data_IF_530234410450
#
_entry.id   IF_530234410450
#
_cell.length_a   1.000
_cell.length_b   1.000
_cell.length_c   1.000
_cell.angle_alpha   90.00
_cell.angle_beta   90.00
_cell.angle_gamma   90.00
#
_symmetry.space_group_name_H-M   'P 1'
#
loop_
_entity.id
_entity.type
_entity.pdbx_description
1 polymer ?
#
# COMPACT_ATOMS: atom_id res chain seq x y z
N UNK A 1 -58.80 16.05 27.81
CA UNK A 1 -60.52 14.79 28.19
C UNK A 1 -60.82 14.32 26.90
N UNK A 2 -61.27 12.91 26.95
CA UNK A 2 -62.44 12.63 26.22
C UNK A 2 -61.79 10.84 26.45
N UNK A 3 -62.54 9.71 27.40
CA UNK A 3 -62.07 8.38 27.71
C UNK A 3 -62.90 7.20 26.68
N UNK A 4 -61.85 6.58 26.29
CA UNK A 4 -62.71 5.33 25.69
C UNK A 4 -62.62 3.98 26.43
N UNK A 5 -64.04 3.15 26.25
CA UNK A 5 -64.20 2.37 26.94
C UNK A 5 -63.98 1.00 26.75
N UNK A 6 -63.47 0.30 27.41
CA UNK A 6 -63.12 -1.27 27.39
C UNK A 6 -64.19 -2.04 26.93
N UNK A 7 -64.61 -2.83 25.72
CA UNK A 7 -65.18 -3.62 25.61
C UNK A 7 -65.26 -5.03 25.84
N UNK A 8 -65.93 -6.14 27.05
CA UNK A 8 -65.51 -7.31 27.33
C UNK A 8 -66.25 -8.25 26.41
N UNK A 9 -65.97 -9.32 26.14
CA UNK A 9 -65.38 -10.37 25.62
C UNK A 9 -66.20 -11.54 26.42
N UNK A 10 -67.10 -12.14 26.64
CA UNK A 10 -68.07 -13.09 27.42
C UNK A 10 -67.07 -14.46 26.72
N UNK A 11 -66.31 -15.48 27.15
CA UNK A 11 -66.29 -16.85 26.28
C UNK A 11 -67.18 -17.70 26.77
N UNK A 12 -67.99 -18.69 25.85
CA UNK A 12 -68.82 -19.62 26.10
C UNK A 12 -68.04 -20.79 26.15
N UNK A 13 -67.92 -21.88 27.08
CA UNK A 13 -67.58 -23.36 27.36
C UNK A 13 -68.38 -24.54 26.03
N UNK A 14 -67.68 -24.80 25.37
CA UNK A 14 -68.32 -26.15 24.34
C UNK A 14 -67.66 -27.16 24.92
N UNK A 15 -68.16 -27.84 25.64
CA UNK A 15 -67.44 -29.45 26.22
C UNK A 15 -67.75 -30.29 24.69
N UNK A 16 -67.06 -30.94 24.32
CA UNK A 16 -66.91 -31.64 23.55
C UNK A 16 -66.43 -33.33 23.79
N UNK A 17 -67.47 -34.21 23.27
CA UNK A 17 -66.51 -36.01 23.76
C UNK A 17 -65.66 -36.12 23.24
N UNK A 18 -64.55 -36.79 24.02
CA UNK A 18 -63.40 -37.58 23.59
C UNK A 18 -63.92 -38.72 22.73
N UNK A 19 -63.13 -38.84 21.53
CA UNK A 19 -62.53 -39.81 20.81
C UNK A 19 -61.40 -40.90 21.33
N UNK A 20 -61.31 -42.13 21.02
CA UNK A 20 -60.33 -43.03 21.58
C UNK A 20 -59.09 -42.71 21.20
N UNK A 21 -57.70 -42.84 21.70
CA UNK A 21 -55.96 -42.31 21.17
C UNK A 21 -55.92 -43.51 20.14
N UNK A 22 -55.80 -42.51 18.90
CA UNK A 22 -55.25 -43.49 17.86
C UNK A 22 -53.37 -43.50 17.98
N UNK A 23 -53.11 -44.42 17.97
CA UNK A 23 -51.09 -44.67 17.51
C UNK A 23 -50.90 -44.20 17.29
N UNK A 24 -49.48 -43.94 17.31
CA UNK A 24 -48.70 -43.03 16.75
C UNK A 24 -48.39 -42.90 15.09
N UNK A 25 -48.21 -42.10 14.43
CA UNK A 25 -48.49 -42.35 12.95
C UNK A 25 -47.46 -43.26 12.34
N UNK A 26 -47.42 -44.00 11.52
CA UNK A 26 -46.35 -44.33 10.64
C UNK A 26 -45.38 -43.72 9.72
N UNK A 27 -44.17 -43.47 10.85
CA UNK A 27 -43.19 -43.02 9.85
C UNK A 27 -42.82 -43.11 8.75
N UNK A 28 -43.51 -42.44 7.59
CA UNK A 28 -43.20 -42.47 6.25
C UNK A 28 -41.82 -42.73 5.56
N UNK A 29 -41.80 -43.24 4.34
CA UNK A 29 -40.49 -43.91 4.03
C UNK A 29 -39.37 -42.50 3.81
N UNK A 30 -38.41 -43.08 4.75
CA UNK A 30 -37.12 -42.01 4.95
C UNK A 30 -36.42 -41.80 3.90
N UNK A 31 -36.43 -40.66 3.36
CA UNK A 31 -35.53 -39.76 2.21
C UNK A 31 -34.57 -40.44 2.20
N UNK A 32 -33.79 -40.61 1.33
CA UNK A 32 -32.62 -40.99 1.09
C UNK A 32 -31.90 -40.04 1.74
N UNK A 33 -30.27 -40.01 2.38
CA UNK A 33 -29.73 -38.40 2.73
C UNK A 33 -28.86 -37.95 1.65
N UNK A 34 -29.59 -36.57 1.48
CA UNK A 34 -29.34 -35.42 0.31
C UNK A 34 -27.37 -35.77 0.02
N UNK A 35 -27.06 -36.11 -1.35
CA UNK A 35 -25.89 -36.28 -1.91
C UNK A 35 -25.15 -35.26 -0.81
N UNK A 36 -24.18 -35.34 -0.46
CA UNK A 36 -22.88 -34.44 -0.34
C UNK A 36 -22.84 -33.58 -1.11
N UNK A 37 -22.78 -32.06 -0.51
CA UNK A 37 -22.40 -30.58 -1.64
C UNK A 37 -21.22 -30.73 -2.59
N UNK A 38 -21.18 -30.82 -3.68
CA UNK A 38 -19.88 -31.41 -4.39
C UNK A 38 -18.87 -29.96 -3.90
N UNK A 39 -17.45 -30.82 -4.24
CA UNK A 39 -16.26 -29.89 -2.75
C UNK A 39 -16.47 -28.35 -3.87
N UNK A 40 -16.30 -27.37 -2.81
CA UNK A 40 -16.12 -26.06 -3.06
C UNK A 40 -14.72 -26.11 -4.90
N UNK A 41 -15.39 -26.00 -5.90
CA UNK A 41 -14.63 -25.52 -6.78
C UNK A 41 -13.62 -24.33 -6.33
N UNK A 42 -11.90 -25.02 -6.31
CA UNK A 42 -11.18 -24.03 -6.07
C UNK A 42 -11.09 -22.45 -6.84
N UNK A 43 -10.90 -21.42 -6.61
CA UNK A 43 -10.98 -20.28 -7.22
C UNK A 43 -9.82 -20.29 -8.28
N UNK A 44 -10.22 -19.90 -9.01
CA UNK A 44 -9.15 -19.69 -10.65
C UNK A 44 -8.65 -18.23 -10.53
N UNK A 45 -7.29 -18.20 -10.86
CA UNK A 45 -7.28 -16.59 -11.47
C UNK A 45 -7.99 -16.13 -12.72
N UNK A 46 -8.35 -15.15 -12.81
CA UNK A 46 -9.77 -14.64 -13.99
C UNK A 46 -8.44 -14.31 -14.91
N UNK A 47 -8.11 -14.63 -16.32
CA UNK A 47 -7.62 -13.91 -16.68
C UNK A 47 -7.70 -12.71 -17.37
N UNK A 48 -6.67 -11.61 -17.72
CA UNK A 48 -7.35 -10.69 -18.47
C UNK A 48 -7.65 -11.47 -20.05
N UNK A 49 -9.21 -11.39 -20.74
CA UNK A 49 -9.24 -11.76 -21.78
C UNK A 49 -10.16 -10.37 -22.43
N UNK A 50 -9.72 -10.34 -23.93
CA UNK A 50 -10.84 -9.64 -24.46
C UNK A 50 -10.86 -8.13 -23.82
N UNK A 51 -9.54 -7.56 -23.48
CA UNK A 51 -9.58 -6.68 -22.73
C UNK A 51 -10.68 -6.41 -21.21
N UNK A 52 -10.56 -8.02 -20.85
CA UNK A 52 -11.23 -7.47 -19.33
C UNK A 52 -10.93 -8.68 -18.30
N UNK A 53 -10.98 -8.47 -17.01
CA UNK A 53 -10.91 -10.08 -16.17
C UNK A 53 -11.84 -9.33 -14.88
N UNK A 54 -12.88 -10.23 -14.81
CA UNK A 54 -14.34 -10.10 -13.96
C UNK A 54 -14.69 -8.85 -14.05
N UNK A 55 -14.97 -8.40 -14.74
CA UNK A 55 -15.49 -6.65 -15.45
C UNK A 55 -14.20 -5.64 -15.16
N UNK A 56 -13.12 -5.94 -14.68
CA UNK A 56 -12.33 -4.97 -14.85
C UNK A 56 -11.63 -4.35 -16.07
N UNK A 57 -11.34 -3.67 -16.43
CA UNK A 57 -10.31 -3.35 -17.83
C UNK A 57 -8.92 -3.99 -17.70
N UNK A 58 -8.58 -4.84 -18.72
CA UNK A 58 -7.24 -4.60 -18.58
C UNK A 58 -6.49 -5.05 -19.77
N UNK A 59 -5.02 -5.20 -19.75
CA UNK A 59 -3.93 -5.83 -20.89
C UNK A 59 -2.82 -6.56 -20.09
N UNK A 60 -3.18 -7.83 -20.29
CA UNK A 60 -1.81 -8.78 -20.16
C UNK A 60 -1.90 -8.60 -18.34
N UNK A 61 -2.29 -8.67 -17.20
CA UNK A 61 -3.14 -8.47 -16.14
C UNK A 61 -4.20 -8.88 -15.46
N UNK A 62 -3.79 -10.17 -15.46
CA UNK A 62 -4.95 -11.33 -14.78
C UNK A 62 -5.14 -10.82 -13.09
N UNK A 63 -6.58 -11.11 -12.74
CA UNK A 63 -7.22 -10.64 -11.41
C UNK A 63 -6.69 -12.54 -10.50
N UNK A 64 -6.03 -12.42 -9.61
CA UNK A 64 -6.05 -13.40 -8.84
C UNK A 64 -7.23 -13.18 -7.67
N UNK A 65 -7.25 -12.07 -7.08
CA UNK A 65 -8.87 -11.84 -6.23
C UNK A 65 -8.53 -10.29 -5.90
N UNK A 66 -9.69 -10.37 -5.61
CA UNK A 66 -10.24 -8.71 -4.92
C UNK A 66 -10.71 -9.20 -3.74
N UNK A 67 -9.94 -8.11 -2.21
CA UNK A 67 -10.57 -7.93 -1.00
C UNK A 67 -10.59 -6.58 -0.90
N UNK A 68 -12.40 -7.05 -0.75
CA UNK A 68 -13.03 -5.35 -0.58
C UNK A 68 -12.86 -4.51 0.85
N UNK A 69 -12.95 -3.31 1.06
CA UNK A 69 -12.70 -2.53 2.39
C UNK A 69 -12.97 -3.11 3.58
N UNK A 70 -14.54 -3.34 3.41
CA UNK A 70 -15.29 -4.18 4.66
C UNK A 70 -14.60 -5.37 5.22
N UNK A 71 -13.94 -6.29 3.72
CA UNK A 71 -13.33 -7.45 3.90
C UNK A 71 -12.16 -7.74 4.53
N UNK A 72 -11.45 -6.65 4.70
CA UNK A 72 -9.91 -6.28 4.82
C UNK A 72 -10.06 -6.33 6.45
N UNK A 73 -11.06 -6.23 7.11
CA UNK A 73 -10.94 -6.82 8.70
C UNK A 73 -12.74 -6.89 9.05
N UNK A 74 -12.79 -8.21 9.03
CA UNK A 74 -13.87 -9.00 9.33
C UNK A 74 -14.52 -8.46 10.92
N UNK A 75 -15.78 -8.16 10.88
CA UNK A 75 -16.47 -7.74 12.25
C UNK A 75 -15.74 -6.40 12.65
N UNK A 76 -15.26 -5.92 12.12
CA UNK A 76 -14.84 -4.46 12.54
C UNK A 76 -15.57 -3.85 11.80
N UNK A 77 -15.90 -2.44 12.48
CA UNK A 77 -16.64 -0.94 11.95
C UNK A 77 -15.84 -0.02 12.50
N UNK A 78 -15.08 0.38 10.93
CA UNK A 78 -14.51 1.72 11.20
C UNK A 78 -15.41 2.70 11.87
N UNK A 79 -14.23 3.49 12.64
CA UNK A 79 -14.68 5.02 13.68
C UNK A 79 -14.78 5.96 12.45
N UNK A 80 -16.01 6.28 12.08
CA UNK A 80 -16.26 7.68 10.70
C UNK A 80 -17.26 6.98 9.94
N UNK A 81 -17.29 7.92 9.21
CA UNK A 81 -18.00 8.10 7.91
C UNK A 81 -17.70 6.81 6.66
N UNK A 82 -18.28 6.69 6.00
CA UNK A 82 -18.12 5.45 5.22
C UNK A 82 -17.21 6.45 3.98
N UNK A 83 -16.98 7.24 3.92
CA UNK A 83 -16.13 8.56 3.15
C UNK A 83 -15.04 8.50 3.56
N UNK A 84 -14.72 8.27 4.83
CA UNK A 84 -12.97 8.01 5.32
C UNK A 84 -12.59 6.99 5.76
N UNK A 85 -13.36 5.49 4.80
CA UNK A 85 -12.88 4.43 4.76
C UNK A 85 -11.94 4.00 3.57
N UNK A 86 -10.85 3.95 3.78
CA UNK A 86 -9.99 4.04 2.37
C UNK A 86 -8.40 3.62 3.21
N UNK A 87 -8.40 2.80 2.01
CA UNK A 87 -6.77 1.93 1.81
C UNK A 87 -5.99 2.91 1.60
N UNK A 88 -4.75 3.02 1.97
CA UNK A 88 -3.36 3.98 1.37
C UNK A 88 -2.14 3.34 0.83
N UNK A 89 -1.03 3.21 2.00
CA UNK A 89 -0.39 2.75 0.95
C UNK A 89 0.16 0.92 1.29
N UNK A 90 1.17 0.24 0.64
CA UNK A 90 0.81 -1.21 0.79
C UNK A 90 2.45 -1.93 0.52
N UNK A 91 2.63 -2.89 1.37
CA UNK A 91 3.86 -3.31 1.34
C UNK A 91 3.62 -5.22 1.35
N UNK A 92 4.80 -5.65 1.29
CA UNK A 92 4.56 -7.18 1.34
C UNK A 92 5.58 -7.93 2.47
N UNK A 93 5.56 -9.17 2.83
CA UNK A 93 6.13 -10.02 3.77
C UNK A 93 5.97 -11.39 3.51
N UNK A 94 7.05 -11.94 2.75
CA UNK A 94 7.46 -13.47 2.82
C UNK A 94 7.86 -13.74 4.34
N UNK A 95 7.16 -14.83 4.60
CA UNK A 95 7.89 -15.33 6.09
C UNK A 95 8.71 -16.25 5.59
N UNK A 96 10.01 -15.76 6.10
CA UNK A 96 11.12 -17.05 5.51
C UNK A 96 11.03 -18.28 6.26
N UNK A 97 10.03 -18.34 7.26
CA UNK A 97 10.24 -19.75 8.53
C UNK A 97 9.23 -20.73 6.84
N UNK A 98 7.97 -20.38 6.90
CA UNK A 98 7.05 -21.20 6.22
C UNK A 98 6.76 -20.90 4.70
N UNK A 99 7.37 -19.33 4.25
CA UNK A 99 7.34 -19.47 2.57
C UNK A 99 6.02 -18.50 2.50
N UNK A 100 4.88 -18.35 3.27
CA UNK A 100 3.76 -17.73 3.06
C UNK A 100 3.58 -16.24 2.89
N UNK A 101 3.38 -15.79 1.95
CA UNK A 101 3.48 -14.48 1.60
C UNK A 101 1.96 -13.65 2.40
N UNK A 102 2.24 -12.72 2.90
CA UNK A 102 1.51 -11.64 3.64
C UNK A 102 1.12 -10.03 2.50
N UNK A 103 0.47 -9.43 2.51
CA UNK A 103 -0.17 -8.37 2.17
C UNK A 103 -0.17 -7.46 3.67
N UNK A 104 0.11 -6.17 3.54
CA UNK A 104 0.16 -5.57 4.57
C UNK A 104 0.02 -4.06 3.98
N UNK A 105 -1.47 -4.08 4.64
CA UNK A 105 -2.95 -2.83 3.76
C UNK A 105 -2.70 -1.80 4.61
N UNK A 106 -1.93 -0.66 4.69
CA UNK A 106 -2.34 0.55 5.70
C UNK A 106 -3.82 1.20 4.76
N UNK A 107 -4.45 1.14 6.36
CA UNK A 107 -6.15 1.76 6.70
C UNK A 107 -6.13 3.07 7.21
N UNK A 108 -7.18 3.75 7.22
CA UNK A 108 -7.04 5.17 7.99
C UNK A 108 -7.00 4.66 9.43
N UNK A 109 -7.58 3.79 9.79
CA UNK A 109 -7.34 3.14 11.21
C UNK A 109 -6.88 2.16 11.47
N UNK A 110 -5.78 1.76 10.60
CA UNK A 110 -4.91 0.57 11.39
C UNK A 110 -4.15 0.56 10.10
N UNK A 111 -3.21 -1.10 10.49
CA UNK A 111 -2.82 -1.79 9.65
C UNK A 111 -3.48 -3.39 9.28
N UNK A 112 -3.89 -3.23 7.87
CA UNK A 112 -4.57 -4.66 7.85
C UNK A 112 -3.22 -5.84 7.20
N UNK A 113 -3.84 -6.92 7.57
CA UNK A 113 -2.46 -7.93 7.37
C UNK A 113 -3.40 -9.05 6.65
N UNK A 114 -3.62 -9.68 5.58
CA UNK A 114 -4.21 -10.70 4.63
C UNK A 114 -3.04 -11.82 4.27
N UNK A 115 -3.26 -12.91 4.60
CA UNK A 115 -2.43 -14.06 4.41
C UNK A 115 -2.95 -14.66 2.83
N UNK A 116 -1.42 -14.84 1.76
CA UNK A 116 -1.83 -14.93 0.69
C UNK A 116 -1.56 -16.06 0.20
N UNK A 117 -1.48 -16.86 1.24
CA UNK A 117 -1.04 -18.64 0.78
C UNK A 117 -1.74 -19.26 -0.57
N UNK A 118 -2.92 -18.71 -0.44
CA UNK A 118 -3.44 -19.13 -1.67
C UNK A 118 -4.24 -18.02 -1.68
N UNK A 119 -3.70 -17.18 -2.99
CA UNK A 119 -3.90 -16.22 -3.74
C UNK A 119 -5.01 -15.66 -4.01
N UNK A 120 -5.66 -16.67 -4.60
CA UNK A 120 -7.16 -16.60 -5.32
C UNK A 120 -8.51 -16.73 -3.80
N UNK A 121 -7.63 -17.01 -3.15
CA UNK A 121 -8.39 -17.25 -1.66
C UNK A 121 -7.90 -16.54 -0.28
N UNK A 122 -7.32 -14.99 -0.61
CA UNK A 122 -6.52 -14.09 0.24
C UNK A 122 -7.65 -14.02 1.78
N UNK A 123 -7.12 -13.84 2.40
CA UNK A 123 -7.56 -14.64 3.82
C UNK A 123 -7.13 -13.40 4.67
N UNK A 124 -8.03 -12.36 5.16
CA UNK A 124 -7.65 -11.28 6.13
C UNK A 124 -7.28 -11.77 7.25
N UNK A 125 -6.49 -11.71 7.99
CA UNK A 125 -5.73 -12.78 9.42
C UNK A 125 -5.67 -12.01 10.59
N UNK A 126 -5.02 -10.64 10.22
CA UNK A 126 -5.13 -9.73 11.34
C UNK A 126 -5.10 -8.14 11.22
N UNK A 127 -5.29 -7.15 12.51
CA UNK A 127 -5.24 -6.02 12.71
C UNK A 127 -4.69 -5.31 13.50
N UNK A 128 -3.90 -5.01 13.17
CA UNK A 128 -3.14 -3.77 14.29
C UNK A 128 -3.57 -2.43 14.42
N UNK A 129 -4.43 -1.94 15.00
CA UNK A 129 -5.13 -0.34 15.44
C UNK A 129 -3.36 0.74 14.99
N UNK A 130 -4.15 1.47 14.78
CA UNK A 130 -3.74 2.94 14.85
C UNK A 130 -3.36 3.45 16.18
N UNK A 131 -2.01 3.65 16.27
CA UNK A 131 -1.47 4.16 17.65
C UNK A 131 -2.42 5.24 18.38
N UNK A 132 -3.30 6.25 17.47
CA UNK A 132 -3.77 7.68 17.65
C UNK A 132 -4.91 7.60 16.84
N UNK A 133 -5.26 8.76 16.89
CA UNK A 133 -6.47 8.82 15.63
C UNK A 133 -6.60 8.35 14.10
N UNK A 134 -7.33 8.60 13.67
CA UNK A 134 -7.50 8.24 12.11
C UNK A 134 -6.57 8.79 11.35
N UNK A 135 -5.65 8.27 10.13
CA UNK A 135 -5.08 8.79 9.00
C UNK A 135 -5.64 8.65 7.86
N UNK A 136 -5.51 9.80 6.81
CA UNK A 136 -6.01 9.29 5.56
C UNK A 136 -4.24 8.72 4.48
N UNK A 137 -3.32 8.64 5.12
CA UNK A 137 -1.80 8.66 4.79
C UNK A 137 -1.16 7.44 6.17
N UNK A 138 -0.91 6.32 5.66
CA UNK A 138 0.04 5.35 6.33
C UNK A 138 0.65 4.92 5.24
N UNK A 139 2.01 5.08 5.67
CA UNK A 139 3.17 4.02 4.80
C UNK A 139 4.07 2.88 6.08
N UNK A 140 4.33 2.19 5.31
CA UNK A 140 5.03 1.40 6.16
C UNK A 140 5.83 -0.21 5.04
N UNK A 141 6.63 -0.36 5.91
CA UNK A 141 7.97 -0.88 5.77
C UNK A 141 8.23 -2.31 5.83
N UNK A 142 8.98 -3.17 5.66
CA UNK A 142 9.82 -4.35 6.65
C UNK A 142 10.92 -4.24 6.67
N UNK A 143 11.56 -4.90 7.73
CA UNK A 143 12.81 -4.66 7.91
C UNK A 143 12.78 -6.55 9.08
N UNK A 144 13.46 -7.22 9.14
CA UNK A 144 14.07 -8.60 9.68
C UNK A 144 13.13 -9.01 10.75
N UNK A 145 11.67 -9.47 9.76
CA UNK A 145 10.46 -9.90 10.14
C UNK A 145 9.20 -8.87 10.89
N UNK A 146 10.04 -7.66 11.33
CA UNK A 146 8.86 -6.45 11.71
C UNK A 146 8.49 -5.55 10.66
N UNK A 147 7.01 -5.16 10.95
CA UNK A 147 6.46 -4.25 10.01
C UNK A 147 6.61 -2.43 10.92
N UNK A 148 7.39 -1.85 9.81
CA UNK A 148 7.73 -0.65 10.51
C UNK A 148 6.34 0.36 9.88
N UNK A 149 5.49 1.00 10.87
CA UNK A 149 4.06 1.66 10.23
C UNK A 149 4.05 2.99 11.02
N UNK A 150 3.82 3.81 10.22
CA UNK A 150 4.17 5.49 10.01
C UNK A 150 2.61 6.03 9.54
N UNK A 151 2.44 7.24 9.98
CA UNK A 151 1.69 7.60 9.94
C UNK A 151 1.19 9.38 9.93
N UNK A 152 0.82 10.13 8.88
CA UNK A 152 0.80 11.79 8.39
C UNK A 152 -0.46 12.51 9.32
N UNK A 153 -0.34 13.60 9.61
CA UNK A 153 -1.26 14.72 9.63
C UNK A 153 -2.20 13.69 10.93
N UNK A 154 -0.91 12.84 12.27
CA UNK A 154 -1.43 12.86 13.48
C UNK A 154 -0.63 13.60 14.46
N UNK A 155 -0.73 14.06 15.48
CA UNK A 155 0.58 14.53 16.22
C UNK A 155 0.15 13.33 17.21
N UNK A 156 1.41 13.03 17.41
CA UNK A 156 1.85 12.07 18.35
C UNK A 156 1.66 10.44 18.32
N UNK A 157 1.67 9.83 16.53
CA UNK A 157 1.64 8.89 16.66
C UNK A 157 3.25 8.20 16.33
N UNK A 158 3.85 8.92 16.02
CA UNK A 158 5.47 8.09 15.83
C UNK A 158 4.87 7.07 14.66
N UNK A 159 6.58 5.79 14.59
CA UNK A 159 6.56 4.74 14.15
C UNK A 159 6.01 3.60 14.57
N UNK A 160 4.90 2.83 14.86
CA UNK A 160 4.80 1.93 15.35
C UNK A 160 5.51 0.51 14.70
N UNK A 161 5.73 -0.41 15.60
CA UNK A 161 6.83 -1.56 15.38
C UNK A 161 5.61 -3.15 15.36
N UNK A 162 5.41 -4.02 14.58
CA UNK A 162 5.14 -5.01 14.68
C UNK A 162 5.56 -5.96 14.29
N UNK A 163 5.97 -7.43 15.47
CA UNK A 163 6.87 -8.56 14.59
C UNK A 163 6.09 -9.65 14.11
N UNK A 164 6.24 -9.45 12.75
CA UNK A 164 5.18 -10.30 11.89
C UNK A 164 5.14 -11.53 12.01
N UNK A 165 6.37 -12.39 12.97
CA UNK A 165 6.18 -13.21 13.29
C UNK A 165 4.93 -14.21 13.95
N UNK A 166 4.21 -13.07 14.87
CA UNK A 166 2.93 -13.22 15.60
C UNK A 166 2.11 -13.60 14.52
N UNK A 167 1.86 -13.69 13.31
CA UNK A 167 1.28 -14.12 12.30
C UNK A 167 0.99 -15.62 12.10
N UNK A 168 2.34 -16.11 12.49
CA UNK A 168 2.43 -17.79 12.48
C UNK A 168 1.53 -18.46 13.33
N UNK A 169 0.48 -19.80 12.77
CA UNK A 169 -0.53 -20.42 13.49
C UNK A 169 -1.64 -19.64 13.05
N UNK A 170 -1.86 -18.36 13.29
CA UNK A 170 -3.31 -17.59 13.43
C UNK A 170 -4.02 -18.24 12.29
N UNK A 171 -5.45 -18.62 12.81
CA UNK A 171 -6.88 -19.69 12.35
C UNK A 171 -7.64 -18.96 12.29
N UNK A 172 -8.00 -17.99 12.91
CA UNK A 172 -8.93 -16.61 13.05
C UNK A 172 -8.31 -15.12 13.04
N UNK A 173 -9.26 -14.40 12.28
CA UNK A 173 -8.96 -13.08 12.72
C UNK A 173 -8.41 -12.31 13.67
N UNK A 174 -7.32 -11.57 14.00
CA UNK A 174 -7.18 -11.34 15.25
C UNK A 174 -6.68 -9.79 15.27
N UNK A 175 -6.52 -9.02 16.36
CA UNK A 175 -6.31 -7.92 16.38
C UNK A 175 -4.60 -8.14 17.77
N UNK A 176 -4.50 -7.28 16.86
CA UNK A 176 -2.73 -7.45 17.37
C UNK A 176 -2.31 -5.90 17.95
N UNK A 177 -1.88 -5.73 19.12
CA UNK A 177 -1.02 -4.35 19.34
C UNK A 177 0.46 -4.21 19.28
N UNK A 178 0.79 -3.39 18.95
CA UNK A 178 1.96 -2.99 18.21
C UNK A 178 3.11 -3.68 19.16
N UNK A 179 4.10 -3.96 18.90
CA UNK A 179 5.09 -4.75 19.98
C UNK A 179 6.32 -3.52 20.56
N UNK A 180 6.16 -2.43 19.85
CA UNK A 180 6.92 -1.14 20.24
C UNK A 180 6.21 -0.10 19.65
N UNK A 181 6.84 1.01 19.87
CA UNK A 181 6.95 2.34 19.33
C UNK A 181 7.82 3.33 19.57
N UNK A 182 8.28 3.81 18.40
CA UNK A 182 9.35 4.84 18.65
C UNK A 182 8.15 6.09 18.35
N UNK A 183 9.09 7.27 19.16
CA UNK A 183 8.13 8.27 19.50
C UNK A 183 9.06 9.65 19.42
N UNK A 184 10.16 9.46 18.97
CA UNK A 184 11.11 10.81 18.76
C UNK A 184 10.91 11.84 17.58
N UNK A 185 10.15 11.30 16.78
CA UNK A 185 9.12 12.03 15.49
C UNK A 185 8.11 11.65 16.09
N UNK A 186 6.72 12.42 14.94
CA UNK A 186 5.50 12.21 15.69
C UNK A 186 4.72 12.44 14.56
N UNK A 187 4.61 12.71 13.82
CA UNK A 187 3.58 12.65 12.21
C UNK A 187 4.39 12.70 11.34
N UNK A 188 4.73 11.62 9.86
CA UNK A 188 5.84 11.35 9.13
C UNK A 188 4.89 10.59 7.92
N UNK A 189 5.06 11.17 6.62
CA UNK A 189 4.63 10.86 5.66
C UNK A 189 4.53 9.75 4.91
N UNK A 190 6.05 9.58 4.95
CA UNK A 190 6.52 8.02 4.50
C UNK A 190 7.91 7.82 5.11
N UNK A 191 8.14 6.49 4.90
CA UNK A 191 9.50 5.52 5.66
C UNK A 191 9.98 5.13 4.16
N UNK A 192 11.20 5.06 4.14
CA UNK A 192 12.35 3.90 3.72
C UNK A 192 12.39 3.02 4.66
N UNK A 193 13.79 2.12 4.19
CA UNK A 193 14.21 0.94 4.84
C UNK A 193 15.50 0.89 4.12
N UNK A 194 16.70 0.91 4.00
CA UNK A 194 17.98 0.68 3.78
C UNK A 194 18.16 -0.92 4.42
N UNK A 195 17.76 -2.12 4.07
CA UNK A 195 17.34 -3.48 4.54
C UNK A 195 18.99 -4.36 4.62
N UNK A 196 19.87 -3.39 3.18
CA UNK A 196 21.12 -3.79 3.86
C UNK A 196 21.93 -3.36 5.24
N UNK A 197 21.41 -1.89 5.30
CA UNK A 197 22.66 -1.30 6.82
C UNK A 197 21.70 -1.30 7.84
N UNK A 198 20.14 -1.82 7.64
CA UNK A 198 19.55 -1.86 8.93
C UNK A 198 19.03 0.03 9.70
N UNK A 199 19.07 0.75 8.67
CA UNK A 199 18.76 2.10 8.79
C UNK A 199 17.10 2.01 8.06
N UNK A 200 16.05 3.35 9.10
CA UNK A 200 15.01 3.71 8.60
C UNK A 200 15.12 4.85 8.26
N UNK A 201 14.28 5.42 7.16
CA UNK A 201 14.40 7.33 6.95
C UNK A 201 12.97 7.81 6.99
N UNK A 202 12.39 7.92 7.70
CA UNK A 202 11.29 9.04 8.04
C UNK A 202 11.49 10.33 7.89
N UNK A 203 10.50 10.49 6.43
CA UNK A 203 10.02 11.55 6.12
C UNK A 203 9.18 12.46 5.99
N UNK A 204 8.97 13.75 5.38
CA UNK A 204 7.63 14.18 5.93
C UNK A 204 7.16 14.52 6.70
N UNK A 205 8.14 14.96 8.07
CA UNK A 205 7.41 15.07 9.40
C UNK A 205 7.13 16.79 9.40
N UNK A 206 6.11 16.74 9.71
CA UNK A 206 5.61 17.90 9.91
C UNK A 206 5.31 18.85 10.87
N UNK A 207 5.42 17.73 11.96
CA UNK A 207 4.93 18.34 13.95
C UNK A 207 4.96 17.23 14.49
N UNK A 208 5.98 18.06 16.00
CA UNK A 208 6.49 17.11 17.12
C UNK A 208 7.06 16.23 17.27
N UNK A 209 8.28 16.45 17.92
CA UNK A 209 9.29 15.68 18.32
C UNK A 209 10.64 16.12 17.33
N UNK A 210 11.49 15.91 16.65
CA UNK A 210 12.83 15.79 15.70
C UNK A 210 12.36 15.74 14.40
N UNK A 211 11.70 16.61 13.48
CA UNK A 211 11.62 16.55 12.26
C UNK A 211 12.26 16.49 11.29
N UNK A 212 13.24 16.85 11.76
CA UNK A 212 14.68 16.99 10.55
C UNK A 212 14.11 18.06 9.38
N UNK A 213 13.21 19.06 9.52
CA UNK A 213 13.05 19.92 8.81
C UNK A 213 11.87 19.28 7.87
N UNK A 214 11.43 18.32 7.72
CA UNK A 214 10.65 17.29 6.90
C UNK A 214 11.75 16.66 6.25
N UNK A 215 13.16 16.50 6.18
CA UNK A 215 13.69 15.72 5.57
C UNK A 215 14.27 14.53 6.20
N UNK A 216 14.90 13.82 6.00
CA UNK A 216 15.23 12.08 6.22
C UNK A 216 15.84 12.41 8.18
N UNK A 217 14.58 11.84 9.19
CA UNK A 217 14.77 11.52 10.43
C UNK A 217 15.46 9.75 10.13
N UNK A 218 16.58 9.73 10.43
CA UNK A 218 17.29 8.89 10.21
C UNK A 218 16.97 7.89 11.73
N UNK A 219 16.71 6.78 11.38
CA UNK A 219 16.82 5.52 12.74
C UNK A 219 17.54 4.44 12.44
N UNK A 220 18.23 4.06 13.36
CA UNK A 220 18.95 2.31 13.78
C UNK A 220 17.74 1.51 14.19
N UNK A 221 17.62 0.59 13.38
CA UNK A 221 16.81 -0.79 13.51
C UNK A 221 17.75 -1.87 14.33
N UNK A 222 19.32 -2.09 14.52
CA UNK A 222 20.18 -2.79 15.02
C UNK A 222 18.48 -3.58 15.84
N UNK A 223 18.44 -2.90 16.79
CA UNK A 223 17.12 -3.76 18.03
C UNK A 223 15.96 -3.55 16.72
N UNK A 224 14.95 -4.30 16.49
CA UNK A 224 13.62 -3.85 15.79
C UNK A 224 12.96 -3.43 16.84
N UNK A 225 12.50 -3.95 18.05
CA UNK A 225 11.89 -3.40 18.86
C UNK A 225 12.41 -2.26 19.84
N UNK A 226 13.66 -1.01 19.47
CA UNK A 226 13.85 -0.76 20.48
C UNK A 226 14.77 0.71 19.24
N UNK A 227 14.11 1.02 18.23
CA UNK A 227 14.62 1.63 17.12
C UNK A 227 15.13 3.30 18.02
N UNK A 228 16.73 3.43 17.72
CA UNK A 228 17.03 4.76 17.89
C UNK A 228 17.39 6.07 17.16
N UNK A 229 17.37 7.02 17.23
CA UNK A 229 17.56 8.24 16.33
C UNK A 229 18.81 7.93 16.37
N UNK A 230 19.39 8.36 14.92
CA UNK A 230 20.78 7.99 14.38
C UNK A 230 21.06 9.30 13.69
N UNK A 231 20.05 10.45 13.46
CA UNK A 231 20.49 11.99 12.14
C UNK A 231 19.85 12.53 12.13
N UNK A 232 19.94 13.67 11.45
CA UNK A 232 19.15 14.08 10.39
C UNK A 232 19.72 14.17 9.27
N UNK A 233 18.94 14.80 8.31
CA UNK A 233 19.36 15.67 7.17
C UNK A 233 18.24 16.08 6.58
N UNK A 234 18.42 17.55 6.33
CA UNK A 234 17.57 18.50 5.19
C UNK A 234 18.46 19.05 3.95
N UNK A 235 18.09 18.96 2.58
CA UNK A 235 18.67 19.60 1.71
C UNK A 235 18.08 21.07 1.70
N UNK A 236 18.60 22.18 2.07
CA UNK A 236 17.62 23.26 2.42
C UNK A 236 17.85 24.11 1.01
N UNK A 237 16.82 25.20 1.05
CA UNK A 237 16.03 25.21 -0.59
C UNK A 237 15.41 24.66 -1.39
N UNK A 238 15.15 23.13 -0.50
CA UNK A 238 14.54 22.36 -1.25
C UNK A 238 13.03 22.21 -0.94
N UNK A 239 12.22 21.77 -1.20
CA UNK A 239 10.63 21.60 -1.00
C UNK A 239 10.31 23.25 -0.97
N UNK A 240 8.51 23.08 -1.16
CA UNK A 240 8.23 24.63 -1.34
C UNK A 240 8.35 25.46 -0.11
N UNK A 241 8.70 24.78 0.84
CA UNK A 241 8.72 25.88 2.06
C UNK A 241 10.26 26.14 1.98
N UNK A 242 11.19 25.37 1.13
CA UNK A 242 12.51 25.76 1.28
C UNK A 242 13.32 25.32 2.63
N UNK A 243 12.94 24.40 3.61
CA UNK A 243 12.78 23.84 4.75
C UNK A 243 13.71 22.55 4.18
N UNK A 244 13.44 21.66 2.95
CA UNK A 244 14.51 20.57 2.81
C UNK A 244 13.31 19.56 2.93
N UNK A 245 11.85 19.53 3.02
CA UNK A 245 11.29 18.96 3.07
C UNK A 245 11.28 17.82 2.20
N UNK A 246 11.46 16.40 2.04
CA UNK A 246 11.28 15.45 1.60
C UNK A 246 10.24 14.71 1.46
N UNK A 247 9.11 13.87 0.78
CA UNK A 247 7.89 13.82 0.31
C UNK A 247 8.14 12.10 0.39
N UNK A 248 9.16 11.72 -0.16
CA UNK A 248 9.35 10.44 -0.64
C UNK A 248 10.76 10.05 -0.60
N UNK A 249 11.40 8.68 -0.36
CA UNK A 249 12.90 8.83 -0.23
C UNK A 249 13.44 7.09 -0.84
N UNK A 250 14.23 6.77 -1.49
CA UNK A 250 14.89 5.60 -1.51
C UNK A 250 16.20 5.60 -1.14
N UNK A 251 16.30 4.76 0.19
CA UNK A 251 18.02 4.78 0.45
C UNK A 251 18.67 3.38 -0.12
N UNK A 252 19.99 3.28 -0.37
CA UNK A 252 20.52 2.21 -1.13
C UNK A 252 22.03 2.20 -0.47
N UNK A 253 22.65 0.87 -0.38
CA UNK A 253 24.39 0.97 -0.90
C UNK A 253 24.61 0.96 -2.50
N UNK A 254 24.89 2.03 -2.62
CA UNK A 254 24.89 2.33 -4.09
C UNK A 254 25.53 1.78 -5.06
N UNK A 255 25.33 0.69 -5.83
CA UNK A 255 26.24 0.28 -6.91
C UNK A 255 26.25 0.72 -8.08
N UNK A 256 25.87 1.84 -8.88
CA UNK A 256 25.60 2.03 -10.01
C UNK A 256 27.29 2.95 -10.66
N UNK A 257 27.42 3.66 -11.63
CA UNK A 257 28.07 3.87 -12.64
C UNK A 257 29.25 4.65 -12.03
N UNK A 258 28.35 5.33 -11.21
CA UNK A 258 29.39 6.46 -10.48
C UNK A 258 30.32 5.90 -9.20
N UNK A 259 31.63 5.51 -9.39
CA UNK A 259 32.29 4.69 -8.96
C UNK A 259 32.94 5.41 -7.65
N UNK A 260 32.57 6.85 -7.80
CA UNK A 260 33.47 7.85 -6.72
C UNK A 260 32.14 7.17 -5.48
N UNK A 261 31.25 7.47 -5.40
CA UNK A 261 30.30 6.94 -4.58
C UNK A 261 29.60 5.45 -4.39
N UNK A 262 30.25 4.62 -5.29
CA UNK A 262 30.53 2.93 -5.15
C UNK A 262 30.23 2.63 -3.63
N UNK A 263 29.36 1.51 -2.91
CA UNK A 263 29.60 1.19 -1.35
C UNK A 263 29.04 2.20 -0.72
N UNK A 264 29.22 3.35 -0.88
CA UNK A 264 27.90 4.45 0.22
C UNK A 264 26.66 4.11 0.40
N UNK A 265 26.18 4.27 1.19
CA UNK A 265 24.49 4.81 1.37
C UNK A 265 23.97 6.08 0.77
N UNK A 266 23.57 6.07 -0.16
CA UNK A 266 22.83 7.13 -0.85
C UNK A 266 21.17 7.27 -0.86
N UNK A 267 21.25 8.10 -0.27
CA UNK A 267 19.44 8.71 -0.70
C UNK A 267 19.08 9.59 -1.99
N UNK A 268 17.84 9.08 -2.58
CA UNK A 268 16.96 9.65 -3.89
C UNK A 268 15.95 10.08 -3.23
N UNK A 269 16.05 11.25 -2.85
CA UNK A 269 14.57 11.93 -2.33
C UNK A 269 13.77 13.11 -3.14
N UNK A 270 12.61 12.36 -3.12
CA UNK A 270 11.99 13.22 -3.85
C UNK A 270 11.27 14.63 -3.09
N UNK A 271 11.85 15.65 -3.02
CA UNK A 271 11.21 16.61 -2.51
C UNK A 271 10.53 17.92 -3.01
N UNK A 272 9.56 17.62 -3.43
CA UNK A 272 8.23 18.56 -3.87
C UNK A 272 8.57 19.32 -4.94
N UNK A 273 9.78 20.30 -4.92
CA UNK A 273 10.28 21.04 -6.04
C UNK A 273 12.18 20.37 -6.62
N UNK A 274 12.41 19.55 -6.54
CA UNK A 274 13.94 18.83 -6.86
C UNK A 274 13.84 17.28 -6.72
N UNK A 275 14.34 16.34 -7.18
CA UNK A 275 15.28 15.35 -6.80
C UNK A 275 16.67 15.99 -5.70
N UNK A 276 16.53 15.31 -4.97
CA UNK A 276 17.55 15.01 -3.92
C UNK A 276 18.64 13.88 -3.90
N UNK A 277 19.60 14.10 -3.99
CA UNK A 277 20.85 12.92 -3.89
C UNK A 277 22.09 12.96 -2.76
N UNK A 278 21.52 12.18 -1.66
CA UNK A 278 22.78 12.86 -0.85
C UNK A 278 23.14 11.41 -0.45
N UNK A 279 24.46 11.44 0.31
CA UNK A 279 25.16 10.53 0.83
C UNK A 279 24.85 10.79 2.48
N UNK A 280 24.59 9.76 2.73
CA UNK A 280 23.60 9.16 4.32
C UNK A 280 24.84 8.16 4.80
N UNK A 281 25.99 7.80 4.38
CA UNK A 281 27.15 6.73 4.99
C UNK A 281 27.25 7.16 6.13
N UNK A 282 27.50 8.07 6.68
CA UNK A 282 28.10 8.84 8.06
C UNK A 282 26.74 9.67 8.70
N UNK A 283 25.38 8.49 9.42
CA UNK A 283 24.68 9.61 9.78
C UNK A 283 24.63 10.48 10.44
N UNK A 284 25.55 11.31 11.16
CA UNK A 284 26.16 12.20 11.98
C UNK A 284 26.37 13.73 11.26
N UNK A 285 26.71 12.79 9.82
CA UNK A 285 27.59 14.22 8.76
C UNK A 285 27.09 14.18 7.68
N UNK A 286 25.39 13.90 7.39
CA UNK A 286 25.19 13.77 5.94
C UNK A 286 25.69 14.77 5.13
N UNK A 287 25.73 14.49 3.79
CA UNK A 287 26.12 15.44 2.78
C UNK A 287 25.50 15.44 1.29
N UNK A 288 24.90 16.65 0.99
CA UNK A 288 23.91 16.41 0.07
C UNK A 288 24.86 16.07 -1.67
N UNK A 289 24.67 15.55 -1.86
CA UNK A 289 25.65 15.28 -3.45
C UNK A 289 24.79 16.36 -4.14
N UNK A 290 24.11 16.34 -4.66
CA UNK A 290 23.36 17.27 -6.05
C UNK A 290 21.67 17.58 -5.39
N UNK A 291 21.48 18.64 -6.32
CA UNK A 291 19.75 18.75 -6.76
C UNK A 291 19.39 18.76 -8.39
N UNK A 292 18.50 18.16 -8.74
CA UNK A 292 18.40 18.18 -9.81
C UNK A 292 16.48 18.70 -9.99
N UNK A 293 16.03 19.48 -11.20
CA UNK A 293 14.93 19.97 -11.33
C UNK A 293 14.26 20.09 -13.02
N UNK A 294 13.47 20.24 -13.13
CA UNK A 294 12.92 20.18 -14.94
C UNK A 294 11.82 21.28 -14.92
N UNK A 295 11.57 21.35 -15.88
CA UNK A 295 10.68 22.52 -16.49
C UNK A 295 9.41 22.21 -16.25
N UNK A 296 7.85 22.88 -16.12
CA UNK A 296 6.73 22.84 -15.66
C UNK A 296 6.62 21.72 -14.50
N UNK A 297 7.60 21.62 -13.91
CA UNK A 297 7.09 20.24 -12.82
C UNK A 297 6.04 21.27 -11.61
N UNK A 298 5.41 20.51 -10.99
CA UNK A 298 4.26 20.68 -9.82
C UNK A 298 4.52 20.06 -8.42
N UNK A 299 4.87 18.68 -8.24
CA UNK A 299 4.63 17.89 -7.19
C UNK A 299 5.54 16.92 -7.60
N UNK A 300 6.91 16.82 -7.15
CA UNK A 300 8.01 16.17 -7.08
C UNK A 300 7.80 14.88 -6.02
N UNK A 301 7.42 13.90 -6.30
CA UNK A 301 6.23 12.81 -5.28
C UNK A 301 7.10 11.93 -4.81
N UNK A 302 7.32 10.52 -5.70
CA UNK A 302 8.29 8.96 -5.50
C UNK A 302 8.72 9.05 -7.05
N UNK A 303 10.18 8.09 -6.95
CA UNK A 303 10.44 7.85 -7.51
C UNK A 303 11.37 6.29 -6.82
N UNK A 304 12.14 5.40 -8.38
CA UNK A 304 13.17 4.30 -7.61
C UNK A 304 13.87 3.97 -8.51
N UNK A 305 15.31 3.61 -8.06
CA UNK A 305 16.20 3.47 -9.15
C UNK A 305 15.64 2.00 -9.99
N UNK A 306 16.30 1.92 -11.36
CA UNK A 306 16.99 0.81 -11.61
C UNK A 306 17.53 -0.46 -11.22
N UNK A 307 17.62 -1.33 -11.29
CA UNK A 307 18.14 -2.49 -10.72
C UNK A 307 20.05 -2.30 -10.10
N UNK A 308 20.56 -1.77 -11.60
CA UNK A 308 21.57 -1.37 -11.94
C UNK A 308 22.34 0.14 -10.84
N UNK A 309 21.69 0.61 -10.57
CA UNK A 309 21.22 1.90 -9.79
C UNK A 309 21.71 3.15 -11.36
N UNK A 310 21.92 2.91 -12.49
CA UNK A 310 21.76 3.59 -13.34
C UNK A 310 20.92 5.02 -13.64
N UNK A 311 19.46 4.41 -13.26
CA UNK A 311 18.66 5.60 -13.67
C UNK A 311 17.79 5.63 -12.39
N UNK A 312 17.40 6.48 -12.07
CA UNK A 312 16.14 7.16 -11.30
C UNK A 312 14.68 6.80 -11.94
N UNK A 313 13.99 6.32 -11.89
CA UNK A 313 12.49 6.80 -12.63
C UNK A 313 11.16 7.91 -11.47
N UNK A 314 10.76 8.24 -11.96
CA UNK A 314 10.84 9.15 -10.82
C UNK A 314 8.59 9.98 -11.66
N UNK A 315 7.71 10.51 -10.75
CA UNK A 315 6.79 10.89 -10.81
C UNK A 315 6.88 12.57 -10.35
N UNK A 316 5.41 12.84 -10.87
CA UNK A 316 4.60 14.57 -10.27
C UNK A 316 3.29 14.40 -9.98
N UNK A 317 3.13 14.28 -9.09
CA UNK A 317 1.50 13.67 -8.78
C UNK A 317 0.54 14.64 -9.43
N UNK A 318 1.04 15.95 -9.25
CA UNK A 318 -0.07 17.08 -9.56
C UNK A 318 0.16 17.56 -10.81
N UNK A 319 1.04 17.03 -11.80
CA UNK A 319 1.30 18.22 -12.94
C UNK A 319 0.20 17.89 -13.78
N UNK A 320 -0.48 16.79 -13.97
CA UNK A 320 -1.83 16.55 -15.22
C UNK A 320 -2.59 17.25 -14.47
N UNK A 321 -2.97 17.08 -13.15
CA UNK A 321 -4.33 17.84 -12.38
C UNK A 321 -4.15 19.44 -12.47
N UNK A 322 -3.20 20.00 -12.84
CA UNK A 322 -2.30 21.56 -12.67
C UNK A 322 -2.25 21.88 -14.38
N UNK A 323 -2.67 20.92 -14.93
CA UNK A 323 -2.40 21.12 -16.87
C UNK A 323 -1.10 21.17 -16.52
N UNK A 324 -0.28 20.83 -16.29
CA UNK A 324 1.23 20.81 -16.86
C UNK A 324 1.32 20.03 -17.68
N UNK A 325 1.13 18.81 -17.84
CA UNK A 325 1.22 17.88 -18.71
C UNK A 325 -0.41 17.68 -19.02
N UNK A 326 -0.37 17.06 -20.20
CA UNK A 326 -1.67 16.28 -20.88
C UNK A 326 -2.22 15.09 -20.53
N UNK A 327 -1.12 14.11 -20.27
CA UNK A 327 -1.02 12.51 -19.82
C UNK A 327 0.44 12.40 -18.65
N UNK A 328 -0.32 11.40 -17.71
CA UNK A 328 0.77 11.09 -17.37
C UNK A 328 2.30 10.73 -17.21
N UNK A 329 3.24 11.29 -16.76
CA UNK A 329 4.23 11.69 -16.63
C UNK A 329 5.21 10.50 -16.34
N UNK A 330 6.08 10.32 -16.73
CA UNK A 330 7.19 9.25 -16.22
C UNK A 330 8.37 10.20 -16.52
N UNK A 331 9.02 10.46 -15.29
CA UNK A 331 10.43 11.00 -15.38
C UNK A 331 11.83 10.25 -15.69
N UNK A 332 12.80 9.78 -16.31
CA UNK A 332 13.69 9.16 -16.54
C UNK A 332 14.80 9.87 -16.44
N UNK A 333 15.47 9.91 -15.05
CA UNK A 333 17.15 10.49 -14.83
C UNK A 333 17.97 9.44 -15.08
N UNK A 334 18.94 10.07 -15.63
CA UNK A 334 20.56 9.58 -15.90
C UNK A 334 21.22 9.49 -15.25
N UNK A 335 21.36 8.63 -14.25
CA UNK A 335 22.75 8.75 -12.63
C UNK A 335 24.05 8.63 -12.66
N UNK A 336 24.37 8.44 -13.82
CA UNK A 336 26.37 8.44 -14.54
C UNK A 336 26.70 9.00 -13.68
N UNK A 337 25.98 10.03 -13.25
CA UNK A 337 27.10 11.37 -12.60
C UNK A 337 26.36 11.64 -11.05
N UNK A 338 26.24 11.14 -9.96
CA UNK A 338 25.32 11.63 -8.93
C UNK A 338 25.87 12.99 -8.39
N UNK A 339 26.46 13.89 -8.71
CA UNK A 339 26.87 15.40 -8.58
C UNK A 339 26.20 15.85 -9.85
N UNK A 340 25.77 15.37 -10.76
CA UNK A 340 24.87 16.20 -12.26
C UNK A 340 24.34 14.95 -12.42
N UNK A 341 23.00 14.63 -11.94
CA UNK A 341 21.92 13.96 -12.50
C UNK A 341 21.08 14.74 -13.61
N UNK A 342 20.96 14.13 -14.92
CA UNK A 342 20.53 14.26 -16.09
C UNK A 342 19.52 13.74 -16.51
N UNK A 343 18.13 14.70 -16.53
CA UNK A 343 16.86 14.39 -16.95
C UNK A 343 16.88 13.60 -18.95
N UNK A 344 16.83 11.83 -19.19
CA UNK A 344 17.35 11.83 -20.28
C UNK A 344 15.91 11.73 -20.81
N UNK A 345 14.87 11.67 -20.24
CA UNK A 345 13.85 11.23 -20.94
C UNK A 345 12.44 12.00 -19.95
N UNK A 346 11.20 12.30 -20.53
CA UNK A 346 10.31 12.14 -20.25
C UNK A 346 9.26 11.37 -20.96
N UNK A 347 8.89 10.78 -20.50
CA UNK A 347 7.54 9.69 -20.83
C UNK A 347 6.56 9.82 -20.59
N UNK A 348 5.58 9.82 -21.96
CA UNK A 348 4.32 9.87 -21.63
C UNK A 348 3.03 8.91 -21.84
N UNK A 349 2.50 8.91 -20.65
CA UNK A 349 1.59 7.58 -21.24
C UNK A 349 0.70 7.75 -21.71
N UNK A 350 -0.14 6.72 -22.10
CA UNK A 350 -1.58 6.71 -22.71
C UNK A 350 -2.96 7.19 -21.90
N UNK A 351 -2.88 7.56 -20.80
CA UNK A 351 -4.26 8.31 -20.06
C UNK A 351 -3.91 10.01 -19.63
N UNK A 352 -4.79 10.31 -18.78
CA UNK A 352 -5.19 11.55 -18.48
C UNK A 352 -4.74 11.35 -16.83
N UNK A 353 -4.70 10.40 -16.19
CA UNK A 353 -4.14 9.81 -14.86
C UNK A 353 -3.39 10.95 -14.18
N UNK A 354 -3.33 11.05 -12.96
CA UNK A 354 -2.36 11.07 -12.13
C UNK A 354 -2.21 9.84 -11.77
N UNK A 355 -0.69 10.25 -11.76
CA UNK A 355 0.49 9.02 -11.24
C UNK A 355 0.92 8.96 -9.93
N UNK A 356 1.01 8.44 -9.30
CA UNK A 356 0.98 8.13 -7.95
C UNK A 356 2.97 6.92 -7.93
N UNK A 357 2.94 6.31 -6.80
CA UNK A 357 3.72 4.98 -6.08
C UNK A 357 4.38 4.03 -7.36
N UNK A 358 5.57 4.54 -7.48
CA UNK A 358 5.88 3.34 -8.60
C UNK A 358 7.20 2.60 -7.56
N UNK A 359 7.44 1.27 -8.42
CA UNK A 359 8.44 0.41 -8.14
C UNK A 359 8.53 -0.61 -8.96
N UNK A 360 10.10 -0.10 -9.03
CA UNK A 360 10.80 -1.30 -10.27
C UNK A 360 11.03 -2.83 -9.58
N UNK A 361 10.96 -3.70 -10.43
CA UNK A 361 11.26 -5.42 -10.04
C UNK A 361 11.89 -5.78 -11.43
N UNK A 362 12.90 -6.53 -11.56
CA UNK A 362 13.65 -6.63 -12.89
C UNK A 362 13.51 -5.42 -13.90
N UNK A 363 13.01 -5.79 -15.01
CA UNK A 363 12.99 -5.17 -16.32
C UNK A 363 11.64 -4.57 -16.55
N UNK A 364 11.12 -4.36 -15.18
CA UNK A 364 9.58 -3.56 -15.17
C UNK A 364 9.01 -2.71 -13.85
N UNK A 365 8.87 -1.42 -14.63
CA UNK A 365 8.11 -0.62 -13.43
C UNK A 365 6.46 -0.91 -13.01
N UNK A 366 6.20 -1.04 -11.89
CA UNK A 366 4.79 -1.25 -11.74
C UNK A 366 4.25 0.30 -11.16
N UNK A 367 3.57 0.78 -11.72
CA UNK A 367 3.43 2.34 -11.79
C UNK A 367 1.62 2.63 -11.31
N UNK A 368 1.57 2.91 -9.85
CA UNK A 368 -0.04 2.88 -9.74
C UNK A 368 -0.30 4.68 -9.80
N UNK A 369 -1.31 4.18 -11.02
CA UNK A 369 -2.10 5.81 -11.39
C UNK A 369 -3.33 6.06 -11.26
N UNK A 370 -3.77 6.13 -9.81
CA UNK A 370 -4.75 6.45 -9.52
C UNK A 370 -6.37 5.72 -10.10
N UNK A 371 -7.18 6.90 -10.63
CA UNK A 371 -8.36 6.21 -11.48
C UNK A 371 -8.20 5.42 -12.66
N UNK A 372 -6.64 5.35 -13.36
CA UNK A 372 -7.00 4.26 -14.23
C UNK A 372 -5.87 3.03 -13.86
N UNK A 373 -6.03 2.87 -12.61
CA UNK A 373 -5.46 1.69 -11.84
C UNK A 373 -3.71 1.37 -11.97
N UNK A 374 -3.31 0.01 -11.92
CA UNK A 374 -1.49 -0.02 -12.00
C UNK A 374 -1.43 0.21 -13.91
N UNK A 375 -0.32 0.24 -14.26
CA UNK A 375 0.25 0.18 -15.33
C UNK A 375 1.71 -0.34 -14.88
N UNK A 376 2.02 -1.27 -16.20
CA UNK A 376 3.15 -1.92 -15.92
C UNK A 376 4.03 -1.74 -17.12
N UNK A 377 4.82 -0.93 -16.98
CA UNK A 377 6.34 -0.35 -17.96
C UNK A 377 7.27 -1.53 -18.32
N UNK A 378 7.70 -1.85 -19.64
CA UNK A 378 8.95 -2.67 -19.58
C UNK A 378 9.93 -1.37 -19.88
N UNK A 379 11.26 -1.59 -19.30
CA UNK A 379 12.58 -0.63 -19.10
C UNK A 379 13.58 -1.97 -19.58
N UNK A 380 13.27 -2.67 -20.30
CA UNK A 380 14.38 -3.56 -20.78
C UNK A 380 15.47 -2.48 -21.65
N UNK A 381 15.14 -1.66 -22.44
CA UNK A 381 15.32 -0.18 -22.71
C UNK A 381 15.39 0.79 -21.32
N UNK A 382 16.14 0.86 -20.63
CA UNK A 382 15.86 1.98 -19.28
C UNK A 382 15.39 3.51 -19.93
N UNK A 383 15.90 3.56 -21.18
CA UNK A 383 15.62 5.20 -21.44
C UNK A 383 14.39 5.38 -22.44
N UNK A 384 13.84 4.25 -22.74
CA UNK A 384 12.52 4.15 -23.22
C UNK A 384 11.67 3.21 -22.78
N UNK A 385 10.83 3.57 -21.94
CA UNK A 385 9.93 2.54 -20.86
C UNK A 385 8.46 2.41 -22.20
N UNK A 386 8.05 1.03 -22.34
CA UNK A 386 7.32 0.90 -23.08
C UNK A 386 6.01 0.33 -22.20
N UNK A 387 4.57 0.64 -22.67
CA UNK A 387 3.57 -0.25 -21.43
C UNK A 387 3.47 -1.92 -22.17
N UNK A 388 3.96 -2.66 -21.07
CA UNK A 388 3.81 -3.89 -20.66
C UNK A 388 2.16 -4.58 -20.27
N UNK A 389 1.46 -3.87 -19.76
CA UNK A 389 0.25 -4.04 -19.63
C UNK A 389 -0.86 -3.18 -18.55
N UNK A 390 -1.78 -3.55 -18.18
CA UNK A 390 -2.31 -2.69 -17.21
C UNK A 390 -3.64 -3.50 -16.49
N UNK A 391 -4.37 -3.42 -15.38
CA UNK A 391 -5.02 -3.20 -14.30
C UNK A 391 -5.77 -2.01 -14.08
N UNK A 392 -7.19 -1.80 -14.36
CA UNK A 392 -7.63 -0.65 -13.84
C UNK A 392 -8.91 -1.01 -12.95
N UNK A 393 -8.58 -0.35 -11.80
CA UNK A 393 -9.11 -0.79 -10.26
C UNK A 393 -10.34 -0.09 -10.03
N UNK A 394 -10.65 1.11 -10.95
CA UNK A 394 -11.73 1.88 -10.93
C UNK A 394 -12.77 2.19 -12.06
N UNK A 395 -13.22 0.83 -12.86
CA UNK A 395 -13.95 0.99 -14.44
C UNK A 395 -15.26 1.74 -14.35
N UNK A 396 -15.30 2.60 -13.44
CA UNK A 396 -16.56 3.60 -13.15
C UNK A 396 -16.22 4.66 -13.88
N UNK A 397 -15.39 5.36 -13.88
CA UNK A 397 -14.83 6.63 -14.29
C UNK A 397 -13.39 6.34 -14.54
N UNK A 398 -12.65 7.91 -15.34
CA UNK A 398 -11.37 7.91 -15.94
C UNK A 398 -10.86 9.58 -15.44
N UNK A 399 -11.26 10.25 -14.79
CA UNK A 399 -11.12 11.24 -13.97
C UNK A 399 -9.61 11.89 -13.67
N UNK A 400 -9.26 12.72 -13.52
CA UNK A 400 -7.93 13.25 -13.37
C UNK A 400 -8.44 13.37 -11.89
N UNK A 401 -8.30 12.58 -10.90
CA UNK A 401 -8.82 12.59 -9.45
C UNK A 401 -7.49 11.25 -8.52
N UNK A 402 -7.78 11.72 -7.43
CA UNK A 402 -7.18 10.87 -6.37
C UNK A 402 -7.89 9.90 -5.81
N UNK A 403 -8.79 8.76 -6.71
CA UNK A 403 -9.24 8.41 -6.31
C UNK A 403 -8.54 6.50 -7.36
N UNK A 404 -8.55 5.42 -6.54
CA UNK A 404 -8.24 4.45 -7.84
C UNK A 404 -6.68 3.66 -6.95
N UNK A 405 -6.27 3.56 -7.90
CA UNK A 405 -4.52 2.56 -7.44
C UNK A 405 -3.58 3.85 -6.66
N UNK A 406 -3.24 3.21 -5.26
CA UNK A 406 -2.18 3.69 -4.45
C UNK A 406 -0.69 3.81 -4.73
N UNK A 407 -0.82 2.51 -4.28
CA UNK A 407 0.78 2.16 -4.35
C UNK A 407 0.65 0.12 -4.61
N UNK A 408 1.84 -0.02 -5.53
CA UNK A 408 1.38 -1.94 -5.36
C UNK A 408 3.12 -2.45 -4.61
N UNK A 409 2.85 -3.71 -4.66
CA UNK A 409 4.46 -4.53 -4.47
C UNK A 409 4.22 -5.27 -5.02
N UNK A 410 5.58 -5.89 -6.19
CA UNK A 410 5.68 -6.72 -7.14
C UNK A 410 6.06 -7.20 -6.90
N UNK A 411 7.20 -7.64 -5.15
CA UNK A 411 8.42 -8.50 -5.28
C UNK A 411 8.03 -9.73 -4.77
N UNK A 412 7.22 -10.38 -4.24
CA UNK A 412 6.95 -11.82 -4.42
C UNK A 412 7.39 -13.09 -5.29
N UNK A 413 7.38 -14.27 -4.77
CA UNK A 413 8.42 -15.01 -4.95
C UNK A 413 7.01 -16.13 -6.27
N UNK A 414 6.22 -16.09 -5.73
CA UNK A 414 5.05 -16.19 -6.02
C UNK A 414 4.51 -16.34 -7.60
N UNK A 415 5.01 -14.95 -7.85
CA UNK A 415 4.74 -14.08 -9.19
C UNK A 415 3.53 -13.09 -9.03
N UNK A 416 2.43 -13.04 -8.08
CA UNK A 416 1.78 -12.39 -7.84
C UNK A 416 2.64 -10.96 -7.38
N UNK A 417 1.69 -9.90 -7.63
CA UNK A 417 1.97 -8.85 -6.84
C UNK A 417 0.31 -8.07 -6.52
N UNK A 418 0.32 -6.99 -5.33
CA UNK A 418 -0.76 -6.61 -4.75
C UNK A 418 -0.74 -5.37 -5.50
N UNK A 419 -1.70 -3.89 -5.49
CA UNK A 419 -2.24 -3.13 -5.40
C UNK A 419 -3.16 -2.63 -4.42
N UNK A 420 -2.64 -1.77 -4.47
CA UNK A 420 -4.20 -0.75 -2.89
C UNK A 420 -4.59 0.00 -4.33
N UNK A 421 -6.33 0.30 -3.58
CA UNK A 421 -6.54 1.07 -4.62
C UNK A 421 -8.16 1.66 -3.39
N UNK A 422 -7.87 3.61 -3.30
CA UNK A 422 -8.24 4.08 -2.38
C UNK A 422 -10.03 3.59 -1.68
N UNK A 423 -10.66 3.65 -2.69
CA UNK A 423 -12.10 3.54 -2.10
C UNK A 423 -12.33 1.44 -2.71
N UNK A 424 -11.27 0.81 -3.22
CA UNK A 424 -11.70 -0.08 -3.56
C UNK A 424 -11.49 -1.66 -2.81
N UNK A 425 -10.10 -1.33 -2.04
CA UNK A 425 -9.57 -2.50 -0.99
C UNK A 425 -8.26 -2.87 -1.63
N UNK A 426 -7.92 -4.02 -1.48
CA UNK A 426 -6.71 -4.81 -2.03
C UNK A 426 -6.66 -5.66 -3.37
N UNK A 427 -6.16 -5.45 -4.49
CA UNK A 427 -5.93 -6.38 -5.52
C UNK A 427 -5.08 -7.57 -5.36
N UNK A 428 -5.40 -8.71 -5.78
CA UNK A 428 -4.23 -9.56 -6.08
C UNK A 428 -4.02 -10.17 -7.27
N UNK A 429 -3.05 -9.52 -8.46
CA UNK A 429 -2.44 -9.65 -9.53
C UNK A 429 -1.80 -10.05 -10.01
N UNK A 430 -1.56 -10.71 -10.98
CA UNK A 430 -0.29 -11.44 -12.10
C UNK A 430 -0.30 -11.26 -13.26
N UNK A 431 1.03 -10.42 -13.63
CA UNK A 431 1.79 -10.00 -15.12
C UNK A 431 0.96 -11.39 -15.53
N UNK A 432 0.64 -11.27 -17.13
CA UNK A 432 0.66 -13.00 -17.91
C UNK A 432 2.29 -13.09 -19.03
N UNK A 433 2.64 -14.18 -18.63
CA UNK A 433 4.23 -14.45 -19.42
C UNK A 433 3.91 -13.94 -20.46
#
# INVERSE_FOLDING_TARGET
>A
MRRIPALAIVAVAAAACGDPPTGPPDPGPIDPPEPPPPPPVAAQIVPCSGGSAAGFPCDRVDLAAHVSLPDLSPGRTPAGSADQWAVNDIWGWTDPQTGVEYALVGRHDGLAIVDLSTPTEPRPIAFMPSATSHSGWRDMKVYEDHAYVVADNITGHGMQVLDLTRLRGLTAFTELAADARYREVSAVHNIAINEETGFAYAVGSNSGGETCGGGLHMIDLSDPKSPTFAGCHAAEGTGFRGSGYTHDVQCVVYRGPDAEHAGREICFGSNETAIVVSDVTDKANPVTLSTATYADRDYIHQGWLSEDHRYFYQNDENDERNNRVSRTRLLVWDLADLDDPVLAKEHLGPTEAIDHNLYVHGSLIYHSNYAFGVRILDISDPANPMEAGYFDTVPAHNETNFDGSWSTYPWFESGIFIASSWDEGLFVLRLQQ
#
